data_IF_417636485317
#
_entry.id   IF_417636485317
#
_cell.length_a   1.000
_cell.length_b   1.000
_cell.length_c   1.000
_cell.angle_alpha   90.00
_cell.angle_beta   90.00
_cell.angle_gamma   90.00
#
_symmetry.space_group_name_H-M   'P 1'
#
loop_
_entity.id
_entity.type
_entity.pdbx_description
1 polymer ?
#
# COMPACT_ATOMS: atom_id res chain seq x y z
N UNK A 1 32.71 -16.14 -7.12
CA UNK A 1 31.76 -15.74 -6.12
C UNK A 1 30.43 -15.67 -6.40
N UNK A 2 29.99 -16.69 -6.92
CA UNK A 2 28.08 -16.64 -7.17
C UNK A 2 27.48 -15.49 -6.12
N UNK A 3 26.67 -14.57 -6.15
CA UNK A 3 26.12 -13.65 -5.26
C UNK A 3 24.93 -14.37 -6.02
N UNK A 4 24.25 -15.25 -4.88
CA UNK A 4 22.55 -15.71 -4.56
C UNK A 4 21.81 -14.46 -3.92
N UNK A 5 20.99 -13.47 -4.68
CA UNK A 5 20.03 -12.56 -4.05
C UNK A 5 19.38 -13.83 -2.96
N UNK A 6 19.07 -13.27 -2.07
CA UNK A 6 17.83 -14.03 -0.84
C UNK A 6 16.57 -13.31 -1.11
N UNK A 7 15.89 -14.36 -2.26
CA UNK A 7 14.62 -13.87 -2.24
C UNK A 7 13.76 -14.07 -1.00
N UNK A 8 13.49 -12.69 -0.22
CA UNK A 8 12.38 -12.79 0.76
C UNK A 8 10.36 -13.31 0.35
N UNK A 9 10.45 -13.96 -0.06
CA UNK A 9 8.70 -13.98 -0.88
C UNK A 9 7.82 -14.34 0.99
N UNK A 10 7.80 -13.21 1.01
CA UNK A 10 6.45 -13.32 2.23
C UNK A 10 5.01 -13.29 1.58
N UNK A 11 4.86 -14.62 1.77
CA UNK A 11 3.55 -15.19 2.61
C UNK A 11 2.34 -14.92 1.10
N UNK A 12 1.88 -16.26 0.42
CA UNK A 12 0.92 -16.02 -0.48
C UNK A 12 -0.26 -15.53 0.00
N UNK A 13 -0.51 -14.12 -0.69
CA UNK A 13 -1.59 -13.54 -0.34
C UNK A 13 -3.07 -14.29 -0.50
N UNK A 14 -3.71 -14.57 0.11
CA UNK A 14 -5.46 -15.30 0.24
C UNK A 14 -5.89 -14.74 -0.72
N UNK A 15 -5.97 -15.24 -1.55
CA UNK A 15 -7.52 -14.86 -2.52
C UNK A 15 -8.70 -14.43 -2.18
N UNK A 16 -8.99 -14.71 -0.96
CA UNK A 16 -10.16 -14.05 -0.33
C UNK A 16 -10.13 -12.78 0.08
N UNK A 17 -8.67 -12.29 0.40
CA UNK A 17 -8.38 -11.10 0.82
C UNK A 17 -8.73 -10.20 0.18
N UNK A 18 -8.15 -10.50 -1.37
CA UNK A 18 -8.14 -9.47 -2.68
C UNK A 18 -9.95 -9.29 -3.08
N UNK A 19 -10.59 -10.27 -2.72
CA UNK A 19 -11.47 -10.11 -3.23
C UNK A 19 -12.63 -9.63 -2.36
N UNK A 20 -12.63 -10.02 -0.99
CA UNK A 20 -13.23 -8.92 -0.31
C UNK A 20 -13.09 -7.92 0.15
N UNK A 21 -11.59 -7.32 -0.31
CA UNK A 21 -11.77 -5.81 -0.21
C UNK A 21 -12.13 -5.23 -1.80
N UNK A 22 -11.69 -5.75 -2.73
CA UNK A 22 -12.70 -5.61 -4.03
C UNK A 22 -13.95 -5.73 -4.11
N UNK A 23 -14.74 -6.33 -3.10
CA UNK A 23 -16.09 -6.54 -2.86
C UNK A 23 -16.47 -5.03 -2.25
N UNK A 24 -15.46 -4.29 -1.29
CA UNK A 24 -15.96 -3.44 -0.43
C UNK A 24 -15.41 -2.13 -1.09
N UNK A 25 -14.62 -2.02 -1.84
CA UNK A 25 -14.11 -1.13 -2.61
C UNK A 25 -16.17 -0.66 -3.66
N UNK A 26 -16.00 -2.08 -4.42
CA UNK A 26 -17.47 -1.87 -5.79
C UNK A 26 -18.53 -1.45 -4.82
N UNK A 27 -18.49 -1.32 -3.51
CA UNK A 27 -19.68 -0.90 -2.94
C UNK A 27 -19.58 0.47 -2.16
N UNK A 28 -17.88 0.98 -2.64
CA UNK A 28 -18.19 2.44 -2.10
C UNK A 28 -17.79 2.99 -3.15
N UNK A 29 -18.96 2.49 -4.61
CA UNK A 29 -18.39 3.34 -5.93
C UNK A 29 -17.55 3.38 -6.36
N UNK A 30 -16.35 2.65 -5.95
CA UNK A 30 -15.09 2.66 -7.40
C UNK A 30 -15.50 1.48 -8.39
N UNK A 31 -14.86 2.21 -9.80
CA UNK A 31 -14.96 1.44 -10.83
C UNK A 31 -14.76 0.28 -10.72
N UNK A 32 -15.08 -1.12 -11.57
CA UNK A 32 -14.23 -2.25 -11.00
C UNK A 32 -13.16 -2.14 -12.39
N UNK A 33 -12.55 -1.33 -13.19
CA UNK A 33 -11.68 -1.17 -13.89
C UNK A 33 -10.35 -0.55 -13.44
N UNK A 34 -10.63 0.04 -12.29
CA UNK A 34 -9.62 0.91 -11.55
C UNK A 34 -9.01 -0.20 -10.51
N UNK A 35 -9.94 -0.72 -10.25
CA UNK A 35 -9.32 -1.88 -8.79
C UNK A 35 -8.75 -3.06 -9.32
N UNK A 36 -7.20 -2.93 -9.38
CA UNK A 36 -6.01 -3.89 -9.58
C UNK A 36 -5.97 -4.80 -8.39
N UNK A 37 -6.44 -6.24 -8.71
CA UNK A 37 -5.93 -6.94 -7.34
C UNK A 37 -5.06 -7.74 -7.54
N UNK A 38 -3.99 -8.38 -6.35
CA UNK A 38 -2.67 -8.86 -6.71
C UNK A 38 -1.48 -7.90 -7.35
N UNK A 39 -1.54 -6.85 -7.04
CA UNK A 39 -0.32 -6.12 -7.54
C UNK A 39 0.92 -5.93 -7.45
N UNK A 40 1.83 -6.55 -8.01
CA UNK A 40 3.18 -6.78 -7.55
C UNK A 40 4.04 -5.68 -7.44
N UNK A 41 4.53 -5.23 -6.65
CA UNK A 41 5.70 -4.44 -6.20
C UNK A 41 7.30 -5.15 -5.66
N UNK A 42 7.98 -4.64 -6.96
CA UNK A 42 9.76 -4.83 -6.50
C UNK A 42 10.45 -3.40 -6.17
N UNK A 43 11.34 -4.07 -5.22
CA UNK A 43 11.91 -2.81 -4.73
C UNK A 43 13.34 -3.56 -4.66
N UNK A 44 14.53 -2.75 -4.90
CA UNK A 44 15.73 -3.63 -4.25
C UNK A 44 16.48 -2.01 -3.58
N UNK A 45 16.80 -3.27 -2.65
CA UNK A 45 17.96 -2.14 -1.36
C UNK A 45 18.77 -2.63 -0.84
N UNK A 46 20.57 -2.50 -0.46
CA UNK A 46 21.51 -2.99 -0.02
C UNK A 46 21.72 -4.58 -0.43
N UNK A 47 21.60 -4.43 -2.30
CA UNK A 47 21.81 -5.85 -3.11
C UNK A 47 20.66 -6.92 -2.67
N UNK A 48 19.48 -6.78 -2.21
CA UNK A 48 18.54 -7.21 -1.63
C UNK A 48 17.20 -7.12 -2.79
N UNK A 49 16.73 -8.10 -3.34
CA UNK A 49 15.59 -8.17 -4.10
C UNK A 49 14.17 -8.13 -3.21
N UNK A 50 13.18 -7.43 -2.84
CA UNK A 50 12.10 -7.64 -2.39
C UNK A 50 10.74 -7.71 -3.24
N UNK A 51 10.08 -8.67 -3.31
CA UNK A 51 9.01 -9.05 -4.08
C UNK A 51 8.00 -8.98 -3.18
N UNK A 52 7.05 -8.28 -3.34
CA UNK A 52 5.49 -8.02 -2.65
C UNK A 52 4.34 -8.07 -3.73
N UNK A 53 3.38 -8.83 -2.92
CA UNK A 53 1.84 -8.72 -4.09
C UNK A 53 1.15 -8.17 -2.92
N UNK A 54 0.56 -6.56 -3.35
CA UNK A 54 -0.20 -5.76 -2.54
C UNK A 54 -1.91 -6.66 -3.31
N UNK A 55 -3.00 -6.81 -1.91
CA UNK A 55 -4.29 -7.28 -2.15
C UNK A 55 -4.91 -6.35 -3.51
N UNK A 56 -4.76 -4.95 -3.51
CA UNK A 56 -5.51 -3.70 -4.49
C UNK A 56 -4.96 -2.95 -4.45
N UNK A 57 -4.33 -2.39 -5.60
CA UNK A 57 -4.44 -0.72 -5.73
C UNK A 57 -5.45 -0.50 -6.15
N UNK A 58 -5.95 1.05 -6.15
CA UNK A 58 -6.70 2.07 -6.99
C UNK A 58 -5.97 2.61 -8.15
N UNK A 59 -5.96 2.06 -9.14
CA UNK A 59 -5.61 2.89 -10.51
C UNK A 59 -6.27 3.72 -11.02
N UNK A 60 -6.33 5.12 -11.26
CA UNK A 60 -6.78 5.74 -12.05
C UNK A 60 -6.04 6.48 -13.14
N UNK A 61 -6.60 6.52 -14.58
CA UNK A 61 -5.31 7.49 -15.67
C UNK A 61 -4.08 7.02 -15.10
N UNK A 62 -4.01 5.28 -15.16
CA UNK A 62 -2.63 5.43 -15.32
C UNK A 62 -1.52 5.56 -14.20
N UNK A 63 -2.21 5.71 -13.22
CA UNK A 63 -1.29 6.17 -11.69
C UNK A 63 -2.24 6.03 -10.37
N UNK A 64 -1.63 4.82 -9.79
CA UNK A 64 -1.96 4.45 -8.36
C UNK A 64 -2.28 5.96 -6.99
N UNK A 65 -3.62 5.49 -6.80
CA UNK A 65 -4.42 7.02 -6.08
C UNK A 65 -4.51 6.61 -4.49
N UNK A 66 -4.67 5.63 -4.43
CA UNK A 66 -4.96 4.51 -3.21
C UNK A 66 -3.58 3.27 -3.14
N UNK A 67 -3.53 3.13 -2.30
CA UNK A 67 -2.93 1.40 -2.06
C UNK A 67 -3.14 0.73 -0.94
N UNK A 68 -3.68 -0.75 -0.96
CA UNK A 68 -4.19 -1.26 -0.15
C UNK A 68 -3.16 -2.14 0.43
N UNK A 69 -2.51 -2.42 1.89
CA UNK A 69 -1.85 -3.07 2.63
C UNK A 69 -2.57 -3.70 3.65
N UNK A 70 -2.41 -5.54 3.76
CA UNK A 70 -2.93 -6.26 3.91
C UNK A 70 -2.16 -7.08 5.09
N UNK A 71 -2.25 -6.66 6.43
CA UNK A 71 -1.90 -7.35 7.82
C UNK A 71 -2.90 -8.60 8.54
N UNK A 72 -2.59 -9.64 8.37
CA UNK A 72 -3.22 -10.54 9.23
C UNK A 72 -3.36 -10.54 10.51
N UNK A 73 -2.30 -9.29 11.08
CA UNK A 73 -2.46 -9.12 12.61
C UNK A 73 -3.49 -8.85 13.27
N UNK A 74 -4.08 -9.37 14.60
CA UNK A 74 -5.47 -8.95 15.38
C UNK A 74 -5.22 -8.62 16.21
N UNK A 75 -4.16 -8.65 16.52
CA UNK A 75 -3.55 -7.33 17.75
C UNK A 75 -3.33 -5.93 17.71
N UNK A 76 -3.70 -5.35 16.64
CA UNK A 76 -3.61 -3.76 16.06
C UNK A 76 -2.39 -3.52 14.40
N UNK A 77 -2.79 -2.82 14.16
CA UNK A 77 -2.49 -2.29 12.61
C UNK A 77 -1.33 -1.46 12.71
N UNK A 78 -1.29 -0.07 14.03
CA UNK A 78 -0.31 0.17 14.08
C UNK A 78 0.98 0.41 14.37
N UNK A 79 1.26 -0.88 14.56
CA UNK A 79 3.45 -1.34 14.38
C UNK A 79 3.60 -0.94 12.84
N UNK A 80 2.42 -1.56 12.01
CA UNK A 80 2.83 -1.35 10.55
C UNK A 80 2.65 0.12 9.62
N UNK A 81 2.03 1.20 10.16
CA UNK A 81 1.66 2.43 9.66
C UNK A 81 2.96 2.54 8.94
N UNK A 82 3.96 2.93 10.09
CA UNK A 82 5.62 3.27 8.79
C UNK A 82 5.87 2.79 7.57
N UNK A 83 5.31 0.98 8.15
CA UNK A 83 5.53 0.22 6.93
C UNK A 83 4.52 0.54 5.66
N UNK A 84 3.47 0.77 5.74
CA UNK A 84 2.36 1.31 5.12
C UNK A 84 2.98 2.29 4.20
N UNK A 85 3.17 3.42 4.85
CA UNK A 85 3.37 4.69 4.38
C UNK A 85 5.03 4.79 3.79
N UNK A 86 5.68 3.88 3.67
CA UNK A 86 6.50 4.53 3.20
C UNK A 86 6.42 2.91 1.70
N UNK A 87 5.64 2.11 2.32
CA UNK A 87 5.05 1.20 0.90
C UNK A 87 4.84 1.89 -0.30
N UNK A 88 3.84 3.00 0.54
CA UNK A 88 2.77 3.84 -0.74
C UNK A 88 4.06 4.79 -1.31
N UNK A 89 4.82 5.40 -0.42
CA UNK A 89 5.50 6.38 -0.92
C UNK A 89 7.05 5.99 -1.93
N UNK A 90 7.17 4.26 -2.01
CA UNK A 90 8.24 4.22 -3.31
C UNK A 90 7.54 3.48 -4.16
N UNK A 91 6.16 2.65 -3.47
CA UNK A 91 5.36 1.99 -4.97
C UNK A 91 5.08 2.67 -6.31
N UNK A 92 4.64 3.57 -6.20
CA UNK A 92 4.50 4.60 -7.39
C UNK A 92 5.23 5.87 -7.63
N UNK A 93 5.89 6.54 -8.78
CA UNK A 93 5.91 8.22 -8.75
C UNK A 93 5.08 8.74 -9.79
N UNK A 94 3.90 9.49 -9.57
CA UNK A 94 3.95 10.29 -7.85
C UNK A 94 3.21 8.94 -6.77
N UNK A 95 3.70 9.35 -5.78
CA UNK A 95 2.81 8.72 -4.82
C UNK A 95 1.50 8.35 -4.77
N UNK A 96 0.93 7.56 -4.64
CA UNK A 96 -0.62 7.42 -4.17
C UNK A 96 -0.97 8.54 -3.28
N UNK A 97 -2.08 9.33 -2.84
CA UNK A 97 -2.87 10.10 -2.06
C UNK A 97 -2.80 9.29 -0.73
N UNK A 98 -3.43 8.49 -0.96
CA UNK A 98 -3.87 7.46 0.05
C UNK A 98 -3.19 6.14 0.59
N UNK A 99 -2.84 6.04 1.55
CA UNK A 99 -2.35 4.52 1.55
C UNK A 99 -3.48 3.36 2.64
N UNK A 100 -4.20 2.27 2.71
CA UNK A 100 -4.56 1.63 3.32
C UNK A 100 -4.70 0.98 4.23
N UNK A 101 -4.06 0.56 5.44
CA UNK A 101 -3.81 -0.61 6.05
C UNK A 101 -4.65 -1.40 6.80
N UNK A 102 -5.29 -2.81 6.67
CA UNK A 102 -6.16 -3.35 6.53
C UNK A 102 -6.06 -4.87 6.89
N UNK A 103 -6.77 -5.10 7.89
CA UNK A 103 -6.99 -6.78 8.59
C UNK A 103 -8.40 -7.29 8.11
N UNK A 104 -9.14 -6.52 7.33
CA UNK A 104 -10.72 -6.63 7.33
C UNK A 104 -11.18 -6.42 7.94
N UNK A 105 -10.59 -6.21 9.39
CA UNK A 105 -11.97 -6.04 10.15
C UNK A 105 -11.64 -4.52 10.94
N UNK A 106 -10.14 -3.86 11.20
CA UNK A 106 -10.10 -2.86 11.33
C UNK A 106 -9.40 -1.95 9.77
N UNK A 107 -9.29 -0.65 9.63
CA UNK A 107 -9.25 -0.04 8.59
C UNK A 107 -8.37 1.56 9.46
N UNK A 108 -7.06 1.46 8.85
CA UNK A 108 -6.44 2.86 9.39
C UNK A 108 -6.01 3.52 7.65
N UNK A 109 -6.79 4.26 7.36
CA UNK A 109 -6.33 5.44 5.96
C UNK A 109 -5.44 6.19 6.67
N UNK A 110 -4.29 6.18 5.67
CA UNK A 110 -2.93 7.34 5.93
C UNK A 110 -3.28 8.12 4.68
N UNK A 111 -3.13 9.41 5.17
CA UNK A 111 -2.80 10.63 4.16
C UNK A 111 -1.00 10.20 3.78
N UNK A 112 -0.69 10.22 2.75
CA UNK A 112 0.59 9.24 2.43
C UNK A 112 1.96 10.60 2.55
N UNK A 113 1.11 11.95 2.19
CA UNK A 113 2.24 12.75 2.40
C UNK A 113 2.40 13.41 3.96
N UNK A 114 1.58 13.58 4.72
CA UNK A 114 1.10 14.41 5.88
C UNK A 114 1.47 13.07 6.77
N UNK A 115 1.64 12.17 6.61
CA UNK A 115 1.56 10.70 7.60
C UNK A 115 0.36 10.92 8.55
N UNK A 116 -0.79 11.48 8.22
CA UNK A 116 -1.89 11.34 9.26
C UNK A 116 -2.51 10.15 9.33
N UNK A 117 -3.23 9.88 9.82
CA UNK A 117 -4.23 8.63 9.71
C UNK A 117 -5.21 8.51 10.79
N UNK A 118 -6.41 7.55 9.93
CA UNK A 118 -7.56 8.05 10.65
C UNK A 118 -7.71 5.99 11.22
N UNK A 119 -8.19 5.99 12.13
CA UNK A 119 -8.66 4.32 12.12
C UNK A 119 -9.86 4.04 12.70
N UNK A 120 -10.20 3.22 12.10
CA UNK A 120 -12.14 2.82 12.39
C UNK A 120 -12.37 1.45 11.91
N UNK A 121 -13.49 1.20 11.32
CA UNK A 121 -13.97 0.02 10.68
C UNK A 121 -14.39 0.52 8.81
N UNK A 122 -15.07 0.06 8.21
CA UNK A 122 -15.04 -0.22 6.85
C UNK A 122 -15.54 1.74 6.17
N UNK A 123 -16.08 2.41 7.05
CA UNK A 123 -16.44 3.72 6.55
C UNK A 123 -15.02 4.48 6.53
N UNK A 124 -14.35 4.14 7.03
CA UNK A 124 -12.45 4.83 6.64
C UNK A 124 -11.86 4.71 5.13
N UNK A 125 -12.74 3.76 4.13
CA UNK A 125 -12.52 3.81 2.68
C UNK A 125 -13.06 4.70 2.69
N UNK A 126 -12.29 5.70 1.80
CA UNK A 126 -13.36 6.87 1.48
C UNK A 126 -14.13 6.65 -0.22
N UNK A 127 -15.22 7.24 0.01
CA UNK A 127 -15.83 6.82 -1.09
C UNK A 127 -15.68 7.68 -2.62
N UNK A 128 -15.89 6.75 -3.67
CA UNK A 128 -15.60 6.62 -4.90
C UNK A 128 -15.68 8.72 -5.38
N UNK A 129 -14.19 9.20 -5.35
CA UNK A 129 -14.59 10.65 -6.02
C UNK A 129 -13.63 11.60 -6.36
N UNK A 130 -13.55 10.84 -7.71
CA UNK A 130 -12.23 11.42 -8.53
C UNK A 130 -12.15 12.26 -8.52
N UNK A 131 -12.65 13.36 -8.34
CA UNK A 131 -11.84 14.77 -8.06
C UNK A 131 -10.93 15.13 -7.16
N UNK A 132 -11.64 14.52 -5.83
CA UNK A 132 -10.72 14.15 -4.42
C UNK A 132 -9.70 13.20 -4.66
N UNK A 133 -9.58 12.08 -5.12
CA UNK A 133 -8.27 11.52 -5.26
C UNK A 133 -7.91 11.56 -6.48
N UNK A 134 -7.73 12.46 -7.72
CA UNK A 134 -7.07 13.08 -8.52
C UNK A 134 -6.42 14.64 -8.11
N UNK A 135 -6.83 15.12 -7.10
CA UNK A 135 -6.32 16.29 -6.48
C UNK A 135 -5.05 16.41 -6.81
N UNK A 136 -4.45 17.22 -7.57
CA UNK A 136 -2.85 16.87 -8.05
C UNK A 136 -1.92 16.90 -7.31
N UNK A 137 -1.17 15.41 -7.47
CA UNK A 137 -0.09 15.60 -6.25
C UNK A 137 0.94 16.63 -6.40
N UNK A 138 1.40 17.17 -6.16
CA UNK A 138 2.53 18.30 -5.72
C UNK A 138 3.95 18.29 -6.84
N UNK A 139 4.22 19.17 -7.28
CA UNK A 139 5.48 19.03 -7.75
C UNK A 139 7.01 18.87 -7.05
N UNK A 140 6.77 18.94 -5.64
CA UNK A 140 7.64 18.82 -5.16
C UNK A 140 8.24 17.34 -4.46
N UNK A 141 9.38 16.99 -4.44
CA UNK A 141 10.00 15.56 -3.54
C UNK A 141 9.39 16.25 -2.08
N UNK A 142 8.64 15.39 -1.31
CA UNK A 142 8.38 15.48 -0.01
C UNK A 142 8.87 14.62 0.91
N UNK A 143 9.55 13.68 0.21
CA UNK A 143 10.48 12.27 0.98
C UNK A 143 11.66 11.94 0.01
N UNK A 144 12.99 10.94 1.48
CA UNK A 144 13.75 10.21 0.54
C UNK A 144 13.17 9.20 0.44
N UNK A 145 13.54 8.75 -0.98
CA UNK A 145 12.50 7.41 -1.67
C UNK A 145 14.15 6.31 -0.83
N UNK A 146 15.46 6.67 -0.58
CA UNK A 146 16.07 5.80 0.31
C UNK A 146 16.42 5.76 1.89
N UNK A 147 15.66 6.60 1.99
CA UNK A 147 15.50 6.48 4.05
C UNK A 147 14.00 5.57 4.23
N UNK A 148 13.26 5.62 2.97
CA UNK A 148 12.03 5.10 2.93
C UNK A 148 12.03 3.16 2.37
N UNK A 149 13.04 3.13 1.16
CA UNK A 149 13.34 1.84 1.41
C UNK A 149 14.21 1.15 2.39
N UNK A 150 14.76 2.31 3.06
CA UNK A 150 15.75 1.34 4.12
C UNK A 150 14.61 0.84 5.39
N UNK A 151 13.52 1.86 5.65
CA UNK A 151 12.33 1.21 6.36
C UNK A 151 11.52 0.11 5.80
N UNK A 152 11.19 -0.04 4.87
CA UNK A 152 10.66 -1.26 3.90
C UNK A 152 12.05 -2.49 4.56
N UNK A 153 13.23 -2.37 4.57
CA UNK A 153 14.32 -3.30 4.33
C UNK A 153 13.93 -3.86 5.99
N UNK A 154 13.84 -3.03 6.54
CA UNK A 154 13.75 -3.22 8.37
C UNK A 154 13.04 -4.08 8.93
N UNK A 155 11.32 -3.53 8.01
CA UNK A 155 10.57 -4.23 8.48
C UNK A 155 10.41 -5.47 7.83
N UNK A 156 10.64 -6.04 6.24
CA UNK A 156 11.03 -6.79 5.64
C UNK A 156 11.37 -7.85 5.84
N UNK A 157 12.72 -7.49 6.52
CA UNK A 157 14.48 -8.80 6.82
C UNK A 157 13.87 -8.94 8.31
N UNK A 158 12.63 -8.64 8.89
CA UNK A 158 12.15 -8.90 10.29
C UNK A 158 13.19 -8.47 11.56
N UNK A 159 13.81 -7.38 11.74
CA UNK A 159 14.57 -6.62 12.51
C UNK A 159 15.74 -7.24 13.04
#
# INVERSE_FOLDING_TARGET
MEYCPRKVDKTPLDKEVAKNLKELFLAKGYPEHSLKTFAPFTFIFNDTTFNLILPLIVELKERCILLCHYKSSVRGLLSFEREALALARVFSSPPPRYALLTNLQMFTLIDVRSGKYEIGGVEKIPDYNPNILLAEPFDDAFFDPNVEKRLLYLYLSGG
#
